data_IF_505672330061
#
_entry.id   IF_505672330061
#
_cell.length_a   1.000
_cell.length_b   1.000
_cell.length_c   1.000
_cell.angle_alpha   90.00
_cell.angle_beta   90.00
_cell.angle_gamma   90.00
#
_symmetry.space_group_name_H-M   'P 1'
#
loop_
_entity.id
_entity.type
_entity.pdbx_description
1 polymer ?
#
# COMPACT_ATOMS: atom_id res chain seq x y z
N UNK A 1 -28.36 -25.62 52.35
CA UNK A 1 -27.70 -25.25 51.55
C UNK A 1 -28.18 -25.04 50.14
N UNK A 2 -29.16 -23.89 49.47
CA UNK A 2 -29.64 -23.41 48.82
C UNK A 2 -29.95 -21.88 48.03
N UNK A 3 -29.04 -21.14 49.07
CA UNK A 3 -28.79 -19.59 48.99
C UNK A 3 -27.62 -19.12 48.35
N UNK A 4 -26.41 -20.16 48.54
CA UNK A 4 -25.19 -19.36 48.25
C UNK A 4 -24.51 -19.84 46.82
N UNK A 5 -25.35 -20.33 45.74
CA UNK A 5 -25.25 -21.14 44.27
C UNK A 5 -25.73 -19.58 43.30
N UNK A 6 -26.72 -18.55 43.56
CA UNK A 6 -26.68 -17.63 43.05
C UNK A 6 -25.89 -16.42 42.91
N UNK A 7 -25.07 -15.83 43.79
CA UNK A 7 -24.01 -14.97 43.80
C UNK A 7 -22.96 -15.07 42.54
N UNK A 8 -23.01 -16.10 41.83
CA UNK A 8 -21.28 -16.48 41.44
C UNK A 8 -21.98 -16.69 39.95
N UNK A 9 -23.22 -16.33 39.42
CA UNK A 9 -23.16 -16.25 37.45
C UNK A 9 -23.40 -14.58 37.31
N UNK A 10 -22.92 -13.64 37.70
CA UNK A 10 -23.02 -12.56 37.61
C UNK A 10 -21.80 -11.39 37.34
N UNK A 11 -20.17 -12.06 37.32
CA UNK A 11 -19.81 -11.44 37.20
C UNK A 11 -18.46 -12.26 36.04
N UNK A 12 -18.53 -12.58 34.74
CA UNK A 12 -18.06 -12.46 33.58
C UNK A 12 -18.55 -12.48 31.74
N UNK A 13 -19.72 -11.33 32.26
CA UNK A 13 -19.88 -10.43 30.76
C UNK A 13 -18.47 -9.67 30.56
N UNK A 14 -16.84 -10.22 29.90
CA UNK A 14 -16.30 -9.34 29.51
C UNK A 14 -17.13 -8.96 27.57
N UNK A 15 -17.09 -7.42 27.88
CA UNK A 15 -17.88 -6.98 26.96
C UNK A 15 -16.29 -7.42 25.94
N UNK A 16 -16.40 -8.38 24.83
CA UNK A 16 -15.41 -7.97 23.75
C UNK A 16 -15.55 -7.03 22.67
N UNK A 17 -15.17 -5.73 23.05
CA UNK A 17 -15.18 -5.11 21.52
C UNK A 17 -14.55 -5.84 20.38
N UNK A 18 -15.14 -6.21 19.92
CA UNK A 18 -14.00 -6.87 18.54
C UNK A 18 -14.40 -5.74 17.93
N UNK A 19 -13.53 -4.78 18.00
CA UNK A 19 -13.46 -3.62 16.67
C UNK A 19 -13.22 -4.35 15.46
N UNK A 20 -13.87 -4.81 14.61
CA UNK A 20 -13.76 -5.22 13.36
C UNK A 20 -12.60 -4.34 12.37
N UNK A 21 -11.20 -4.59 12.57
CA UNK A 21 -10.26 -3.20 11.76
C UNK A 21 -10.37 -3.87 10.37
N UNK A 22 -11.20 -2.83 9.50
CA UNK A 22 -11.59 -3.21 8.06
C UNK A 22 -9.61 -3.61 7.09
N UNK A 23 -9.99 -4.45 6.76
CA UNK A 23 -8.63 -5.07 6.03
C UNK A 23 -9.22 -4.70 4.28
N UNK A 24 -8.03 -4.15 3.83
CA UNK A 24 -7.98 -3.74 2.33
C UNK A 24 -6.85 -4.85 2.03
N UNK A 25 -7.35 -6.06 0.79
CA UNK A 25 -6.78 -6.68 0.91
C UNK A 25 -6.45 -5.74 -0.86
N UNK A 26 -5.16 -5.90 -1.42
CA UNK A 26 -4.38 -5.42 -2.53
C UNK A 26 -3.88 -6.70 -2.95
N UNK A 27 -4.14 -6.99 -4.62
CA UNK A 27 -3.43 -7.72 -5.39
C UNK A 27 -2.82 -7.11 -6.66
N UNK A 28 -1.56 -8.16 -7.21
CA UNK A 28 -1.35 -7.52 -8.40
C UNK A 28 -1.10 -8.87 -9.49
N UNK A 29 -1.57 -8.93 -10.59
CA UNK A 29 -1.20 -9.53 -11.35
C UNK A 29 -1.00 -9.56 -12.92
N UNK A 30 0.57 -10.26 -13.43
CA UNK A 30 0.59 -10.33 -14.85
C UNK A 30 -0.89 -10.97 -15.81
N UNK A 31 -1.53 -10.63 -16.49
CA UNK A 31 -2.22 -11.39 -17.10
C UNK A 31 -2.12 -11.58 -18.35
N UNK A 32 -0.70 -12.20 -18.87
CA UNK A 32 0.00 -11.86 -20.08
C UNK A 32 -1.36 -12.36 -21.30
N UNK A 33 -0.98 -11.44 -22.19
CA UNK A 33 -1.62 -10.23 -23.72
C UNK A 33 -3.31 -10.68 -22.96
N UNK A 34 -3.69 -10.11 -22.32
CA UNK A 34 -5.08 -10.26 -22.38
C UNK A 34 -5.83 -9.49 -23.45
N UNK A 35 -6.74 -10.17 -24.18
CA UNK A 35 -6.77 -9.52 -25.39
C UNK A 35 -5.70 -8.71 -26.49
N UNK A 36 -4.90 -9.02 -26.27
CA UNK A 36 -3.64 -8.88 -27.11
C UNK A 36 -3.27 -9.68 -27.98
N UNK A 37 -2.92 -10.02 -29.45
CA UNK A 37 -3.08 -11.35 -30.21
C UNK A 37 -1.95 -10.73 -30.40
N UNK A 38 -0.73 -12.01 -30.60
CA UNK A 38 0.55 -11.17 -31.21
C UNK A 38 0.52 -12.87 -32.54
N UNK A 39 1.73 -12.90 -32.89
CA UNK A 39 1.89 -14.32 -33.51
C UNK A 39 2.03 -15.67 -33.21
N UNK A 40 2.39 -15.49 -31.85
CA UNK A 40 2.75 -16.38 -31.13
C UNK A 40 1.49 -16.65 -30.12
N UNK A 41 0.89 -15.84 -29.72
CA UNK A 41 0.03 -15.35 -28.57
C UNK A 41 -1.32 -15.33 -29.65
N UNK A 42 -2.09 -16.24 -29.80
CA UNK A 42 -3.33 -16.16 -30.81
C UNK A 42 -4.62 -16.46 -29.55
N UNK A 43 -5.77 -16.24 -30.48
CA UNK A 43 -7.11 -16.40 -30.44
C UNK A 43 -7.52 -18.07 -29.99
N UNK A 44 -6.18 -19.48 -30.41
CA UNK A 44 -6.08 -20.55 -30.12
C UNK A 44 -5.70 -20.53 -28.56
N UNK A 45 -4.78 -19.69 -28.55
CA UNK A 45 -4.00 -20.63 -27.03
C UNK A 45 -4.06 -19.22 -25.86
N UNK A 46 -4.74 -18.05 -26.10
CA UNK A 46 -4.90 -17.20 -25.24
C UNK A 46 -6.13 -16.23 -25.56
N UNK A 47 -7.01 -17.07 -25.78
CA UNK A 47 -8.44 -17.12 -26.08
C UNK A 47 -9.29 -16.00 -24.72
N UNK A 48 -9.69 -14.37 -24.94
CA UNK A 48 -9.70 -13.68 -23.69
C UNK A 48 -11.37 -14.69 -23.24
N UNK A 49 -12.53 -14.97 -23.65
CA UNK A 49 -13.49 -15.53 -23.11
C UNK A 49 -12.82 -16.34 -22.10
N UNK A 50 -11.70 -17.67 -22.77
CA UNK A 50 -11.76 -19.14 -21.52
C UNK A 50 -10.70 -18.21 -20.62
N UNK A 51 -9.98 -17.03 -20.90
CA UNK A 51 -9.18 -16.41 -19.99
C UNK A 51 -9.99 -15.46 -19.00
N UNK A 52 -11.01 -15.52 -18.98
CA UNK A 52 -12.00 -14.67 -18.40
C UNK A 52 -12.81 -15.79 -17.47
N UNK A 53 -13.22 -17.29 -17.72
CA UNK A 53 -13.52 -18.29 -17.07
C UNK A 53 -13.02 -18.51 -15.96
N UNK A 54 -10.95 -18.54 -16.07
CA UNK A 54 -9.95 -19.03 -15.13
C UNK A 54 -9.98 -17.58 -13.87
N UNK A 55 -10.06 -16.35 -14.90
CA UNK A 55 -9.96 -15.00 -14.13
C UNK A 55 -11.09 -15.00 -13.15
N UNK A 56 -12.55 -15.16 -13.55
CA UNK A 56 -13.56 -15.16 -12.68
C UNK A 56 -13.36 -16.41 -11.19
N UNK A 57 -12.86 -17.24 -11.33
CA UNK A 57 -12.14 -18.65 -10.76
C UNK A 57 -11.39 -17.57 -9.76
N UNK A 58 -10.16 -17.26 -9.94
CA UNK A 58 -9.57 -16.61 -9.48
C UNK A 58 -9.62 -15.60 -8.87
N UNK A 59 -10.72 -14.74 -9.48
CA UNK A 59 -10.86 -13.79 -8.26
C UNK A 59 -12.41 -13.78 -7.43
N UNK A 60 -13.03 -15.10 -7.78
CA UNK A 60 -13.67 -15.51 -6.91
C UNK A 60 -13.04 -16.18 -5.55
N UNK A 61 -11.91 -16.63 -5.65
CA UNK A 61 -11.16 -17.40 -4.46
C UNK A 61 -10.91 -15.99 -3.80
N UNK A 62 -9.97 -15.20 -4.79
CA UNK A 62 -9.09 -14.36 -3.81
C UNK A 62 -10.10 -12.83 -3.63
N UNK A 63 -11.05 -12.31 -4.25
CA UNK A 63 -11.91 -11.22 -3.91
C UNK A 63 -10.87 -10.00 -3.31
N UNK A 64 -9.82 -9.09 -4.40
CA UNK A 64 -8.90 -8.33 -3.65
C UNK A 64 -10.00 -7.42 -3.99
N UNK A 65 -9.60 -6.25 -3.25
CA UNK A 65 -10.13 -4.59 -3.07
C UNK A 65 -9.71 -3.56 -3.89
N UNK A 66 -7.90 -4.10 -4.20
CA UNK A 66 -7.35 -3.27 -5.03
C UNK A 66 -6.64 -4.58 -5.73
N UNK A 67 -7.05 -4.01 -7.04
CA UNK A 67 -6.36 -5.00 -8.11
C UNK A 67 -5.30 -4.29 -9.58
N UNK A 68 -3.92 -4.26 -8.75
CA UNK A 68 -3.57 -3.82 -9.61
C UNK A 68 -3.35 -4.95 -11.12
N UNK A 69 -3.03 -4.50 -12.29
CA UNK A 69 -3.00 -5.73 -13.53
C UNK A 69 -2.01 -4.84 -14.59
N UNK A 70 -1.50 -6.37 -15.65
CA UNK A 70 -0.61 -5.86 -16.52
C UNK A 70 -0.62 -6.59 -17.53
N UNK A 71 -0.06 -6.21 -18.55
CA UNK A 71 -0.30 -7.06 -19.90
C UNK A 71 -1.70 -7.13 -20.53
N UNK A 72 -2.56 -6.00 -19.79
CA UNK A 72 -4.02 -5.76 -21.01
C UNK A 72 -3.65 -5.13 -21.89
N UNK A 73 -4.48 -5.60 -22.93
CA UNK A 73 -4.16 -4.90 -24.15
C UNK A 73 -5.22 -3.24 -23.94
N UNK A 74 -4.20 -2.55 -24.90
CA UNK A 74 -4.76 -0.95 -24.90
C UNK A 74 -6.58 -0.82 -25.08
N UNK A 75 -6.95 -1.32 -26.05
CA UNK A 75 -8.57 -1.31 -26.75
C UNK A 75 -9.64 -1.65 -25.57
N UNK A 76 -10.19 0.16 -25.21
CA UNK A 76 -11.26 -0.14 -24.06
C UNK A 76 -12.04 -1.41 -24.34
N UNK A 77 -12.37 -1.90 -25.46
CA UNK A 77 -13.23 -2.95 -24.98
C UNK A 77 -12.87 -4.32 -23.86
N UNK A 78 -11.35 -4.19 -24.20
CA UNK A 78 -11.52 -5.88 -23.23
C UNK A 78 -11.04 -4.95 -21.66
N UNK A 79 -10.83 -3.72 -21.19
CA UNK A 79 -10.39 -3.18 -20.21
C UNK A 79 -12.12 -3.10 -19.35
N UNK A 80 -13.30 -2.90 -20.40
CA UNK A 80 -14.36 -2.87 -20.16
C UNK A 80 -15.17 -4.50 -19.55
N UNK A 81 -14.39 -4.78 -20.74
CA UNK A 81 -14.80 -7.12 -20.70
C UNK A 81 -13.87 -7.57 -19.27
N UNK A 82 -13.18 -7.46 -18.56
CA UNK A 82 -12.46 -7.58 -17.85
C UNK A 82 -13.59 -7.08 -16.94
N UNK A 83 -13.56 -6.14 -16.26
CA UNK A 83 -14.49 -5.12 -15.23
C UNK A 83 -15.69 -6.03 -15.28
N UNK A 84 -16.28 -6.06 -16.69
CA UNK A 84 -17.74 -6.47 -16.31
C UNK A 84 -17.79 -7.63 -16.46
N UNK A 85 -16.89 -8.86 -17.23
CA UNK A 85 -17.03 -10.04 -17.48
C UNK A 85 -15.79 -11.14 -16.22
N UNK A 86 -15.20 -10.48 -15.44
CA UNK A 86 -14.36 -11.17 -14.26
C UNK A 86 -14.97 -10.51 -13.56
N UNK A 87 -14.89 -8.96 -12.94
CA UNK A 87 -14.57 -8.72 -11.78
C UNK A 87 -16.31 -8.85 -11.08
N UNK A 88 -17.10 -8.12 -11.66
CA UNK A 88 -18.70 -7.38 -11.44
C UNK A 88 -19.14 -9.19 -11.96
N UNK A 89 -19.49 -10.00 -11.22
CA UNK A 89 -19.70 -11.39 -11.72
C UNK A 89 -20.15 -11.90 -10.57
N UNK A 90 -20.66 -12.85 -10.70
CA UNK A 90 -21.08 -13.91 -9.30
C UNK A 90 -22.10 -13.30 -8.05
N UNK A 91 -23.19 -11.88 -8.36
CA UNK A 91 -23.46 -11.59 -7.23
C UNK A 91 -22.78 -9.99 -7.66
N UNK A 92 -21.50 -9.39 -7.69
CA UNK A 92 -20.56 -8.49 -7.25
C UNK A 92 -20.75 -7.73 -8.89
N UNK A 93 -21.16 -5.97 -8.32
CA UNK A 93 -21.17 -4.81 -9.34
C UNK A 93 -20.68 -3.71 -9.00
N UNK A 94 -19.47 -4.37 -8.40
CA UNK A 94 -18.96 -2.75 -7.11
C UNK A 94 -17.44 -2.49 -7.54
N UNK A 95 -16.65 -3.14 -8.84
CA UNK A 95 -15.23 -2.91 -8.98
C UNK A 95 -15.71 -1.87 -10.13
N UNK A 96 -15.00 -0.87 -9.97
CA UNK A 96 -14.49 -0.06 -11.32
C UNK A 96 -13.07 0.19 -11.45
N UNK A 97 -12.92 0.70 -12.69
CA UNK A 97 -11.24 0.58 -13.10
C UNK A 97 -11.02 2.27 -13.25
N UNK A 98 -9.64 2.63 -13.17
CA UNK A 98 -9.05 3.86 -13.25
C UNK A 98 -8.94 4.34 -14.92
N UNK A 99 -8.80 5.19 -15.26
CA UNK A 99 -8.87 5.99 -16.26
C UNK A 99 -7.40 5.31 -16.90
N UNK A 100 -7.74 4.76 -18.08
CA UNK A 100 -6.79 4.36 -19.47
C UNK A 100 -5.36 5.24 -19.51
N UNK A 101 -4.09 5.19 -19.69
CA UNK A 101 -3.44 5.25 -20.54
C UNK A 101 -2.98 4.45 -21.69
N UNK A 102 -1.90 5.27 -22.59
CA UNK A 102 -1.27 4.51 -23.11
C UNK A 102 -0.05 5.69 -23.92
N UNK A 103 0.45 6.41 -23.23
CA UNK A 103 1.12 7.38 -23.76
C UNK A 103 2.71 7.05 -25.03
N UNK A 104 3.23 5.52 -24.04
CA UNK A 104 4.41 4.84 -24.76
C UNK A 104 3.97 4.40 -25.77
N UNK A 105 2.65 4.21 -25.91
CA UNK A 105 1.97 3.59 -27.37
C UNK A 105 2.67 2.05 -27.73
N UNK A 106 2.30 1.61 -26.36
CA UNK A 106 2.54 0.27 -25.92
C UNK A 106 1.60 -0.64 -26.69
N UNK A 107 1.92 -2.01 -26.74
CA UNK A 107 0.92 -2.94 -27.31
C UNK A 107 -0.20 -3.87 -26.12
N UNK A 108 0.62 -3.41 -24.93
CA UNK A 108 -0.63 -3.88 -23.82
C UNK A 108 0.21 -2.89 -22.80
N UNK A 109 -0.77 -2.57 -22.09
CA UNK A 109 -0.80 -1.54 -20.99
C UNK A 109 -0.95 -2.06 -19.44
N UNK A 110 -1.29 -1.02 -18.23
CA UNK A 110 -1.24 -1.83 -17.12
C UNK A 110 -2.92 -1.08 -16.60
N UNK A 111 -3.35 -1.37 -16.08
CA UNK A 111 -4.73 -1.20 -15.20
C UNK A 111 -4.91 -1.19 -13.82
N UNK A 112 -5.76 -0.30 -13.26
CA UNK A 112 -5.91 -0.73 -11.54
C UNK A 112 -7.71 -0.77 -11.80
N UNK A 113 -8.41 -1.94 -10.94
CA UNK A 113 -9.50 -1.95 -10.75
C UNK A 113 -9.60 -1.81 -8.95
N UNK A 114 -10.62 -1.53 -8.52
CA UNK A 114 -10.98 -1.01 -7.06
C UNK A 114 -12.43 -1.34 -7.06
N UNK A 115 -12.71 -1.98 -5.44
CA UNK A 115 -14.31 -2.23 -4.89
C UNK A 115 -14.74 -0.58 -4.78
N UNK A 116 -15.51 0.04 -5.15
CA UNK A 116 -15.55 1.26 -5.03
C UNK A 116 -16.49 1.35 -4.10
N UNK A 117 -16.89 0.75 -3.17
CA UNK A 117 -17.14 0.82 -2.00
C UNK A 117 -16.60 1.35 -0.35
N UNK A 118 -15.41 1.44 -1.04
CA UNK A 118 -13.80 1.19 -0.16
C UNK A 118 -13.20 1.78 -0.33
N UNK A 119 -13.01 2.08 -1.48
CA UNK A 119 -12.02 3.14 -1.74
C UNK A 119 -12.71 3.99 -3.21
N UNK A 120 -12.32 5.14 -2.78
CA UNK A 120 -12.73 6.40 -4.48
C UNK A 120 -11.34 7.13 -5.15
N UNK A 121 -11.17 6.63 -6.32
CA UNK A 121 -9.71 7.18 -6.99
C UNK A 121 -10.03 8.81 -7.05
N UNK A 122 -9.36 9.81 -6.07
CA UNK A 122 -8.65 11.26 -6.29
C UNK A 122 -8.20 12.30 -7.14
N UNK A 123 -7.57 11.16 -7.78
CA UNK A 123 -6.20 11.67 -8.95
C UNK A 123 -5.43 10.09 -9.35
N UNK A 124 -5.09 10.71 -10.43
CA UNK A 124 -4.63 9.68 -10.94
C UNK A 124 -3.40 10.48 -12.22
N UNK A 125 -2.37 9.67 -12.43
CA UNK A 125 -1.61 9.90 -13.59
C UNK A 125 -0.50 9.02 -14.30
N UNK A 126 -0.08 9.32 -15.29
CA UNK A 126 0.96 8.65 -16.26
C UNK A 126 2.18 9.39 -16.49
N UNK A 127 3.11 8.24 -16.34
CA UNK A 127 4.82 8.54 -16.82
C UNK A 127 4.81 7.92 -17.70
N UNK A 128 5.23 8.98 -18.90
CA UNK A 128 5.26 7.79 -20.24
C UNK A 128 6.66 7.27 -20.45
N UNK A 129 7.19 6.08 -20.60
CA UNK A 129 8.32 5.95 -20.67
C UNK A 129 8.95 5.13 -22.21
N UNK A 130 10.01 4.59 -22.51
CA UNK A 130 10.47 4.27 -23.67
C UNK A 130 9.73 3.04 -24.39
N UNK A 131 9.28 2.47 -22.85
CA UNK A 131 8.66 0.82 -23.09
C UNK A 131 6.96 0.98 -23.19
N UNK A 132 7.03 1.33 -21.83
CA UNK A 132 5.14 1.02 -21.20
C UNK A 132 4.46 2.39 -20.34
N UNK A 133 4.17 2.78 -20.40
CA UNK A 133 3.92 3.95 -19.41
C UNK A 133 3.85 3.28 -17.82
N UNK A 134 3.71 3.90 -16.93
CA UNK A 134 4.33 3.69 -15.16
C UNK A 134 2.59 4.46 -14.93
N UNK A 135 1.51 4.12 -14.44
CA UNK A 135 0.53 4.07 -13.63
C UNK A 135 0.80 4.75 -12.24
N UNK A 136 -0.10 6.17 -12.14
CA UNK A 136 0.16 6.34 -10.31
C UNK A 136 -1.25 6.59 -10.32
N UNK A 137 -2.14 6.05 -9.08
CA UNK A 137 -3.57 6.28 -8.86
C UNK A 137 -3.23 6.39 -7.39
N UNK A 138 -4.10 7.69 -7.13
CA UNK A 138 -4.03 8.03 -5.53
C UNK A 138 -5.72 8.03 -5.16
N UNK A 139 -5.55 7.24 -4.24
CA UNK A 139 -6.65 7.00 -3.62
C UNK A 139 -7.42 7.19 -2.14
N UNK A 140 -8.64 7.71 -2.06
CA UNK A 140 -8.57 7.83 -0.49
C UNK A 140 -9.91 6.86 -0.20
N UNK A 141 -9.37 6.44 1.30
CA UNK A 141 -10.71 5.43 1.58
C UNK A 141 -12.01 5.98 2.40
N UNK A 142 -13.16 5.29 1.89
CA UNK A 142 -14.68 5.81 2.39
C UNK A 142 -14.73 5.18 3.75
N UNK A 143 -14.82 6.19 4.80
CA UNK A 143 -15.28 5.85 6.14
C UNK A 143 -15.72 7.29 6.10
N UNK A 144 -16.97 7.28 7.47
CA UNK A 144 -17.90 7.95 8.13
C UNK A 144 -17.73 9.22 8.52
N UNK A 145 -15.92 9.22 9.41
CA UNK A 145 -15.17 10.69 9.63
C UNK A 145 -15.25 10.99 7.98
N UNK A 146 -15.08 11.23 6.77
CA UNK A 146 -15.36 12.11 5.63
C UNK A 146 -15.84 12.96 5.60
N UNK A 147 -16.98 12.47 6.16
CA UNK A 147 -17.84 14.10 6.48
C UNK A 147 -16.93 15.10 6.76
N UNK A 148 -15.43 15.06 7.65
CA UNK A 148 -15.17 16.11 8.69
C UNK A 148 -13.61 16.41 7.86
N UNK A 149 -13.61 15.83 6.64
CA UNK A 149 -11.96 16.18 5.88
C UNK A 149 -10.83 15.17 6.03
N UNK A 150 -11.19 14.09 7.07
CA UNK A 150 -10.41 13.22 7.37
C UNK A 150 -10.89 11.43 6.93
N UNK A 151 -9.55 10.89 6.19
CA UNK A 151 -9.71 9.82 5.43
C UNK A 151 -7.78 9.54 5.32
N UNK A 152 -7.47 8.53 5.31
CA UNK A 152 -6.44 8.06 4.83
C UNK A 152 -6.44 7.85 3.21
N UNK A 153 -5.57 8.17 2.90
CA UNK A 153 -5.03 8.31 1.21
C UNK A 153 -4.09 7.22 1.05
N UNK A 154 -4.11 6.95 -0.08
CA UNK A 154 -2.71 5.93 -0.44
C UNK A 154 -2.68 6.14 -2.26
N UNK A 155 -1.61 5.85 -1.96
CA UNK A 155 -1.15 6.25 -3.80
C UNK A 155 -0.35 4.74 -4.44
N UNK A 156 -1.21 3.96 -5.11
CA UNK A 156 -0.79 2.92 -5.60
C UNK A 156 -0.05 3.03 -7.17
N UNK A 157 1.39 2.44 -7.56
CA UNK A 157 1.77 2.56 -8.69
C UNK A 157 2.09 1.58 -9.19
N UNK A 158 1.39 1.14 -10.57
CA UNK A 158 1.79 0.11 -11.25
C UNK A 158 2.57 -0.35 -12.50
N UNK A 159 3.36 -0.62 -12.48
CA UNK A 159 4.67 -0.75 -13.95
C UNK A 159 4.68 -2.01 -14.14
N UNK A 160 4.93 -2.63 -15.72
CA UNK A 160 5.38 -3.57 -15.71
C UNK A 160 6.85 -2.95 -16.70
N UNK A 161 8.12 -3.30 -15.55
CA UNK A 161 9.55 -2.69 -16.04
C UNK A 161 9.37 -4.06 -17.97
N UNK A 162 10.72 -2.95 -18.26
CA UNK A 162 11.50 -4.02 -19.58
C UNK A 162 11.97 -5.59 -18.99
N UNK A 163 11.09 -6.05 -20.01
CA UNK A 163 10.98 -7.67 -19.85
C UNK A 163 13.12 -7.64 -20.82
N UNK A 164 12.96 -9.54 -20.62
CA UNK A 164 14.18 -9.94 -20.59
C UNK A 164 15.80 -9.87 -20.28
N UNK A 165 16.42 -10.31 -20.62
CA UNK A 165 17.61 -11.13 -19.56
C UNK A 165 19.50 -10.57 -19.95
N UNK A 166 19.00 -9.22 -21.02
CA UNK A 166 20.24 -8.57 -21.41
C UNK A 166 20.65 -7.97 -20.41
N UNK A 167 22.13 -6.95 -20.93
CA UNK A 167 22.60 -5.88 -19.59
C UNK A 167 21.60 -4.98 -20.40
N UNK A 168 21.50 -4.63 -21.46
CA UNK A 168 20.47 -3.71 -21.92
C UNK A 168 18.75 -3.69 -21.76
N UNK A 169 18.53 -4.65 -21.36
CA UNK A 169 16.92 -5.05 -20.84
C UNK A 169 17.65 -4.34 -19.14
N UNK A 170 18.25 -4.80 -18.65
CA UNK A 170 18.43 -4.32 -16.78
C UNK A 170 18.47 -3.03 -16.70
N UNK A 171 19.63 -2.53 -17.85
CA UNK A 171 19.76 -0.58 -17.97
C UNK A 171 18.16 -0.02 -18.18
N UNK A 172 17.01 -0.54 -19.35
CA UNK A 172 16.09 -0.27 -19.48
C UNK A 172 15.30 -0.24 -18.04
N UNK A 173 15.15 -1.29 -17.71
CA UNK A 173 14.69 -1.88 -16.36
C UNK A 173 14.78 -0.64 -15.29
N UNK A 174 16.34 -0.41 -15.00
CA UNK A 174 16.76 0.83 -13.74
C UNK A 174 16.38 2.11 -14.46
N UNK A 175 16.24 2.53 -15.78
CA UNK A 175 16.13 3.78 -15.85
C UNK A 175 14.66 4.27 -15.63
N UNK A 176 13.39 3.12 -16.20
CA UNK A 176 12.00 3.03 -15.90
C UNK A 176 12.12 3.20 -14.16
N UNK A 177 12.92 2.72 -13.32
CA UNK A 177 12.96 2.45 -12.12
C UNK A 177 13.07 4.21 -11.54
N UNK A 178 14.07 4.23 -12.17
CA UNK A 178 14.49 5.92 -11.58
C UNK A 178 13.66 6.92 -11.85
N UNK A 179 12.83 7.03 -12.87
CA UNK A 179 11.62 7.59 -13.74
C UNK A 179 10.95 7.46 -12.71
N UNK A 180 10.50 6.73 -11.89
CA UNK A 180 9.41 6.78 -10.78
C UNK A 180 10.27 7.66 -9.51
N UNK A 181 11.60 7.18 -8.76
CA UNK A 181 11.86 7.65 -7.68
C UNK A 181 12.19 9.32 -8.33
N UNK A 182 12.98 9.64 -9.24
CA UNK A 182 12.64 11.53 -9.68
C UNK A 182 11.35 11.52 -9.28
N UNK A 183 9.98 11.51 -10.16
CA UNK A 183 8.74 11.75 -10.03
C UNK A 183 8.61 12.52 -8.24
N UNK A 184 8.56 10.75 -7.91
CA UNK A 184 8.75 11.21 -6.38
C UNK A 184 9.05 11.99 -5.28
N UNK A 185 10.18 11.94 -5.57
CA UNK A 185 11.25 12.62 -5.15
C UNK A 185 11.36 14.31 -5.33
N UNK A 186 10.25 14.94 -6.62
CA UNK A 186 10.12 15.81 -7.01
C UNK A 186 8.99 16.57 -6.34
N UNK A 187 7.60 15.57 -6.29
CA UNK A 187 6.47 15.48 -5.27
C UNK A 187 6.79 15.70 -4.14
N UNK A 188 7.71 14.58 -3.86
CA UNK A 188 8.34 14.83 -2.02
C UNK A 188 7.10 14.32 -0.85
N UNK A 189 6.38 14.14 -1.68
CA UNK A 189 4.72 13.48 -0.70
C UNK A 189 5.11 12.88 0.19
N UNK A 190 4.84 13.16 1.75
CA UNK A 190 4.61 12.00 2.56
C UNK A 190 3.16 11.60 3.01
N UNK A 191 3.05 10.22 1.95
CA UNK A 191 2.27 9.49 1.98
C UNK A 191 2.17 8.00 2.10
N UNK A 192 1.02 7.25 2.12
CA UNK A 192 0.82 5.57 1.60
C UNK A 192 1.59 5.95 0.31
N UNK A 193 2.51 4.95 0.32
CA UNK A 193 2.58 4.73 -1.13
C UNK A 193 2.69 2.83 -0.97
N UNK A 194 2.11 2.12 -2.50
CA UNK A 194 2.66 1.09 -2.93
C UNK A 194 3.16 1.14 -4.20
N UNK A 195 4.00 0.25 -4.90
CA UNK A 195 4.68 -0.35 -6.00
C UNK A 195 4.07 -1.33 -6.27
N UNK A 196 3.04 -2.06 -7.32
CA UNK A 196 3.21 -2.65 -7.58
C UNK A 196 3.20 -3.21 -9.11
N UNK A 197 3.90 -4.74 -9.18
CA UNK A 197 3.96 -5.33 -10.99
C UNK A 197 5.09 -6.02 -11.15
N UNK A 198 5.09 -6.03 -12.51
CA UNK A 198 6.23 -6.88 -13.11
C UNK A 198 7.44 -6.22 -13.18
N UNK A 199 8.27 -7.02 -12.26
CA UNK A 199 9.76 -5.61 -12.20
C UNK A 199 10.56 -6.82 -12.74
N UNK A 200 10.68 -8.23 -13.42
CA UNK A 200 11.42 -8.65 -14.34
C UNK A 200 12.90 -8.41 -13.88
N UNK A 201 12.86 -8.51 -12.60
CA UNK A 201 14.14 -8.44 -12.04
C UNK A 201 15.03 -9.45 -11.73
N UNK A 202 15.62 -9.99 -11.80
CA UNK A 202 16.46 -11.39 -11.67
C UNK A 202 17.19 -11.46 -10.30
N UNK A 203 17.81 -10.60 -9.75
CA UNK A 203 18.66 -10.06 -8.00
C UNK A 203 18.28 -9.08 -7.29
N UNK A 204 18.07 -9.14 -6.41
CA UNK A 204 18.06 -7.67 -5.42
C UNK A 204 19.22 -6.32 -5.83
N UNK A 205 19.96 -7.36 -6.19
CA UNK A 205 21.10 -6.20 -6.56
C UNK A 205 20.73 -5.40 -8.33
N UNK A 206 20.18 -5.80 -8.59
CA UNK A 206 19.81 -5.16 -9.60
C UNK A 206 19.06 -3.78 -9.90
N UNK A 207 19.66 -2.63 -10.64
CA UNK A 207 19.87 -1.46 -10.82
C UNK A 207 18.51 -0.95 -10.34
N UNK A 208 17.27 -1.77 -11.10
CA UNK A 208 16.13 -1.48 -10.94
C UNK A 208 15.08 -1.29 -9.30
N UNK A 209 15.58 -2.27 -8.81
CA UNK A 209 15.55 -2.65 -7.57
C UNK A 209 15.74 -2.28 -6.35
N UNK A 210 17.01 -1.81 -7.01
CA UNK A 210 17.89 -0.95 -6.32
C UNK A 210 17.44 0.79 -5.97
N UNK A 211 16.88 0.99 -7.28
CA UNK A 211 16.40 2.38 -7.42
C UNK A 211 15.45 2.22 -6.37
N UNK A 212 14.17 1.42 -5.70
CA UNK A 212 12.82 1.25 -5.04
C UNK A 212 13.73 1.26 -3.13
N UNK A 213 14.44 0.13 -3.09
CA UNK A 213 15.02 0.18 -1.62
C UNK A 213 15.72 0.37 -1.21
N UNK A 214 16.96 1.22 -1.82
CA UNK A 214 18.01 1.77 -1.22
C UNK A 214 18.17 3.47 -1.47
N UNK A 215 17.01 4.49 -1.70
CA UNK A 215 16.63 5.58 -2.09
C UNK A 215 16.79 6.31 -0.70
N UNK A 216 17.58 7.39 -0.84
CA UNK A 216 17.89 8.13 0.18
C UNK A 216 16.94 8.57 1.13
N UNK A 217 15.58 9.23 0.70
CA UNK A 217 14.42 9.45 1.42
C UNK A 217 13.56 8.48 1.79
N UNK A 218 13.46 8.27 3.00
CA UNK A 218 12.55 7.01 3.66
C UNK A 218 11.15 7.01 3.47
N UNK A 219 10.80 8.22 3.48
CA UNK A 219 9.42 8.43 2.91
C UNK A 219 8.29 8.28 1.43
N UNK A 220 9.98 8.10 0.59
CA UNK A 220 9.26 7.33 -0.69
C UNK A 220 10.16 6.36 -0.89
N UNK A 221 11.08 5.81 -0.21
CA UNK A 221 11.68 4.52 -0.64
C UNK A 221 10.91 3.34 -0.23
N UNK A 222 10.75 2.28 -1.27
CA UNK A 222 9.82 0.97 -1.25
C UNK A 222 10.58 -0.46 -0.25
N UNK A 223 9.94 -0.51 0.60
CA UNK A 223 10.64 -2.21 0.99
C UNK A 223 9.66 -2.99 0.59
N UNK A 224 10.25 -4.24 0.69
CA UNK A 224 10.06 -5.25 0.36
C UNK A 224 9.23 -6.07 1.63
N UNK A 225 7.83 -6.35 1.67
CA UNK A 225 7.32 -7.10 2.91
C UNK A 225 7.86 -8.57 3.48
N UNK A 226 8.09 -9.03 2.12
CA UNK A 226 8.64 -10.70 2.33
C UNK A 226 10.34 -10.94 2.85
N UNK A 227 10.73 -9.41 2.67
CA UNK A 227 12.29 -9.07 3.31
C UNK A 227 13.21 -10.43 2.39
N UNK A 228 12.87 -11.03 1.50
CA UNK A 228 14.33 -11.42 0.92
C UNK A 228 15.06 -11.10 -0.34
N UNK A 229 16.33 -10.65 0.15
CA UNK A 229 17.23 -9.95 -0.84
C UNK A 229 17.74 -11.55 -1.36
N UNK A 230 18.54 -11.47 -2.67
CA UNK A 230 19.44 -11.95 -3.34
C UNK A 230 19.32 -12.63 -4.88
N UNK A 231 19.56 -13.62 -5.55
CA UNK A 231 19.59 -13.96 -6.77
C UNK A 231 18.38 -14.42 -6.66
N UNK A 232 17.07 -14.31 -7.26
CA UNK A 232 16.29 -15.07 -7.17
C UNK A 232 15.79 -15.96 -8.58
N UNK A 233 16.67 -15.42 -9.75
CA UNK A 233 16.55 -16.70 -10.51
C UNK A 233 17.30 -17.92 -10.53
N UNK A 234 16.41 -18.49 -11.44
CA UNK A 234 16.61 -20.14 -11.07
C UNK A 234 17.26 -20.41 -10.07
N UNK A 235 17.00 -19.99 -8.75
CA UNK A 235 17.39 -20.91 -7.42
C UNK A 235 16.52 -21.16 -6.78
N UNK A 236 16.83 -22.79 -6.61
CA UNK A 236 16.32 -23.73 -5.21
C UNK A 236 15.63 -22.86 -4.28
N UNK A 237 16.64 -21.97 -3.80
CA UNK A 237 16.72 -21.63 -2.07
C UNK A 237 15.24 -20.10 -1.96
N UNK A 238 15.03 -19.78 -3.58
CA UNK A 238 13.99 -18.79 -3.55
C UNK A 238 12.39 -19.46 -4.17
N UNK A 239 12.11 -20.53 -4.39
CA UNK A 239 11.54 -21.40 -4.57
C UNK A 239 9.69 -21.04 -3.75
N UNK A 240 10.09 -20.95 -2.59
CA UNK A 240 8.69 -20.42 -2.27
C UNK A 240 8.28 -19.25 -2.64
N UNK A 241 9.50 -18.22 -3.10
CA UNK A 241 8.64 -16.88 -3.92
C UNK A 241 8.94 -16.80 -5.18
N UNK A 242 9.24 -17.41 -5.84
CA UNK A 242 8.81 -17.54 -7.59
C UNK A 242 7.30 -17.05 -7.87
N UNK A 243 7.15 -16.65 -8.51
CA UNK A 243 5.95 -16.30 -9.34
C UNK A 243 5.75 -16.64 -10.85
N UNK A 244 6.79 -16.37 -11.68
CA UNK A 244 6.98 -17.02 -13.07
C UNK A 244 7.90 -18.61 -12.93
N UNK A 245 7.75 -19.36 -14.25
CA UNK A 245 7.05 -19.16 -14.91
C UNK A 245 5.98 -20.61 -14.78
N UNK A 246 4.41 -20.23 -14.75
CA UNK A 246 3.67 -21.93 -14.40
C UNK A 246 3.92 -22.72 -15.82
N UNK A 247 4.43 -22.35 -16.67
CA UNK A 247 4.45 -23.34 -17.47
C UNK A 247 6.21 -23.68 -18.06
N UNK A 248 6.36 -25.09 -18.06
CA UNK A 248 8.09 -25.54 -18.66
C UNK A 248 8.20 -25.18 -20.41
N UNK A 249 6.87 -24.98 -20.93
CA UNK A 249 7.20 -25.00 -22.32
C UNK A 249 6.91 -23.73 -22.72
N UNK A 250 7.86 -22.98 -24.09
CA UNK A 250 7.39 -21.63 -24.21
C UNK A 250 5.96 -21.98 -25.44
N UNK A 251 5.14 -20.87 -25.31
CA UNK A 251 4.40 -20.84 -26.83
C UNK A 251 3.60 -19.11 -26.44
N UNK A 252 2.53 -19.19 -26.12
CA UNK A 252 1.81 -17.89 -25.85
C UNK A 252 2.59 -17.61 -24.41
N UNK A 253 3.03 -18.37 -23.82
CA UNK A 253 3.54 -18.26 -21.70
C UNK A 253 5.10 -18.60 -21.98
N UNK A 254 5.62 -17.93 -20.95
CA UNK A 254 7.06 -17.97 -21.03
C UNK A 254 7.55 -19.67 -20.25
N UNK A 255 8.62 -20.35 -21.04
CA UNK A 255 8.82 -22.00 -20.10
C UNK A 255 9.66 -21.13 -19.18
N UNK A 256 10.09 -22.41 -18.86
CA UNK A 256 11.69 -22.52 -17.58
C UNK A 256 10.62 -23.58 -16.37
N UNK A 257 9.43 -22.65 -16.09
CA UNK A 257 9.23 -23.66 -14.60
C UNK A 257 9.28 -22.26 -13.65
N UNK A 258 8.58 -22.84 -12.60
CA UNK A 258 8.44 -21.55 -11.54
C UNK A 258 9.58 -21.18 -10.81
N UNK A 259 11.06 -20.88 -11.48
CA UNK A 259 11.99 -20.60 -11.54
C UNK A 259 12.85 -18.64 -11.33
N UNK A 260 11.31 -17.64 -11.51
CA UNK A 260 11.81 -15.82 -10.88
C UNK A 260 11.04 -15.77 -10.03
N UNK A 261 11.22 -14.58 -9.58
CA UNK A 261 10.48 -13.84 -8.98
C UNK A 261 10.08 -12.75 -9.54
N UNK A 262 9.44 -12.21 -10.34
CA UNK A 262 9.47 -11.16 -10.83
C UNK A 262 7.80 -10.08 -10.62
N UNK A 263 6.67 -10.76 -9.72
CA UNK A 263 5.97 -9.92 -9.56
C UNK A 263 5.56 -9.39 -7.80
N UNK A 264 5.70 -8.09 -7.42
CA UNK A 264 6.17 -7.42 -6.51
C UNK A 264 4.27 -6.94 -6.27
N UNK A 265 4.53 -6.62 -4.75
CA UNK A 265 4.11 -5.35 -4.07
C UNK A 265 5.06 -4.37 -2.67
N UNK A 266 5.49 -3.45 -3.00
CA UNK A 266 6.38 -3.10 -2.22
C UNK A 266 5.75 -2.08 -1.18
N UNK A 267 5.94 -1.91 -0.21
CA UNK A 267 5.44 -0.47 0.41
C UNK A 267 6.23 0.56 0.49
N UNK A 268 6.12 1.95 1.41
CA UNK A 268 7.08 2.45 2.05
C UNK A 268 6.69 2.74 3.21
N UNK A 269 7.98 3.31 4.45
CA UNK A 269 8.14 3.25 5.78
C UNK A 269 6.52 3.13 6.20
N UNK A 270 5.41 4.47 5.43
CA UNK A 270 4.22 4.87 5.87
C UNK A 270 3.47 3.29 5.95
N UNK A 271 3.54 2.85 5.30
CA UNK A 271 2.51 1.08 4.83
C UNK A 271 3.11 0.40 6.13
N UNK A 272 4.76 0.69 6.05
CA UNK A 272 5.26 -0.75 7.10
C UNK A 272 4.73 0.08 8.92
N UNK A 273 4.96 1.36 8.79
CA UNK A 273 4.19 1.50 10.53
C UNK A 273 2.91 1.93 11.27
N UNK A 274 2.27 2.15 10.21
CA UNK A 274 1.14 2.64 9.85
C UNK A 274 1.27 4.16 9.81
N UNK A 275 1.86 4.87 10.05
CA UNK A 275 1.91 6.02 10.70
C UNK A 275 0.82 6.82 9.65
N UNK A 276 0.36 6.68 8.76
CA UNK A 276 -0.47 7.29 7.72
C UNK A 276 -2.19 6.85 7.77
N UNK A 277 -2.25 5.92 8.73
CA UNK A 277 -3.16 5.00 8.83
C UNK A 277 -3.28 4.00 8.14
N UNK A 278 -2.52 3.50 7.21
CA UNK A 278 -2.45 2.34 6.12
C UNK A 278 -1.35 1.71 6.84
N UNK A 279 -1.95 0.44 7.30
CA UNK A 279 -0.57 -0.26 7.95
C UNK A 279 -0.62 -1.64 7.41
N UNK A 280 0.72 -2.37 6.76
CA UNK A 280 0.42 -3.90 6.47
C UNK A 280 0.30 -4.97 7.45
N UNK A 281 -0.32 -5.99 7.37
CA UNK A 281 -0.35 -7.36 8.28
C UNK A 281 0.43 -7.99 7.72
N UNK A 282 1.21 -7.89 8.86
CA UNK A 282 2.20 -8.97 9.12
C UNK A 282 1.87 -10.52 8.40
N UNK A 283 3.09 -10.72 7.99
CA UNK A 283 2.40 -12.45 7.18
C UNK A 283 1.89 -12.58 6.92
N UNK A 284 0.89 -11.45 5.90
CA UNK A 284 -0.24 -11.45 4.87
C UNK A 284 0.31 -11.65 3.33
N UNK A 285 1.65 -11.10 3.00
CA UNK A 285 1.72 -11.50 1.85
C UNK A 285 1.72 -13.19 1.30
N UNK A 286 1.08 -13.48 0.25
CA UNK A 286 1.05 -14.60 -0.60
C UNK A 286 1.24 -14.26 -1.72
N UNK A 287 1.94 -15.28 -2.56
CA UNK A 287 1.85 -15.36 -3.64
C UNK A 287 0.74 -16.77 -3.88
N UNK A 288 -0.27 -16.58 -4.70
CA UNK A 288 -1.32 -18.09 -4.76
C UNK A 288 -0.84 -18.71 -5.55
N UNK A 289 -0.40 -20.21 -5.29
CA UNK A 289 -0.43 -21.39 -5.98
C UNK A 289 0.82 -21.62 -5.89
N UNK A 290 2.09 -20.75 -5.59
CA UNK A 290 3.43 -20.85 -5.07
C UNK A 290 3.30 -21.80 -3.81
N UNK A 291 3.69 -23.18 -3.92
CA UNK A 291 3.93 -24.02 -2.76
C UNK A 291 5.65 -24.63 -2.48
N UNK A 292 6.43 -24.16 -3.26
CA UNK A 292 7.73 -24.14 -2.87
C UNK A 292 8.11 -25.40 -3.44
N UNK A 293 7.44 -26.15 -4.29
CA UNK A 293 7.69 -27.73 -4.93
C UNK A 293 8.13 -27.40 -6.27
N UNK A 294 7.45 -26.78 -7.06
CA UNK A 294 7.63 -26.72 -8.38
C UNK A 294 8.72 -25.86 -9.10
N UNK A 295 10.05 -25.71 -8.37
CA UNK A 295 11.04 -25.51 -8.65
C UNK A 295 11.37 -26.40 -10.64
N UNK A 296 11.52 -24.83 -11.43
CA UNK A 296 11.70 -25.92 -12.79
C UNK A 296 11.19 -26.74 -13.50
N UNK A 297 9.63 -26.69 -12.92
CA UNK A 297 8.50 -27.13 -12.65
C UNK A 297 7.24 -26.53 -13.41
N UNK A 298 6.29 -26.84 -14.04
CA UNK A 298 5.21 -26.33 -14.29
C UNK A 298 4.17 -26.55 -13.15
N UNK A 299 3.10 -25.63 -12.97
CA UNK A 299 2.35 -25.60 -11.47
C UNK A 299 1.08 -26.74 -11.21
N UNK A 300 1.28 -27.55 -12.55
CA UNK A 300 0.07 -28.75 -12.17
C UNK A 300 1.42 -30.08 -12.44
N UNK A 301 2.57 -30.04 -12.58
CA UNK A 301 3.43 -31.35 -12.68
C UNK A 301 3.79 -31.76 -11.52
N UNK A 302 4.09 -33.19 -11.40
CA UNK A 302 4.81 -33.60 -10.04
C UNK A 302 5.52 -33.20 -9.16
N UNK A 303 5.26 -32.89 -7.44
CA UNK A 303 4.43 -33.71 -6.97
C UNK A 303 2.99 -32.42 -6.85
N UNK A 304 1.93 -33.15 -6.72
CA UNK A 304 0.59 -32.26 -7.09
C UNK A 304 0.61 -30.94 -6.10
N UNK A 305 0.42 -29.84 -6.39
CA UNK A 305 -0.20 -28.55 -6.00
C UNK A 305 -1.65 -28.38 -4.49
N UNK A 306 -1.06 -28.57 -3.24
CA UNK A 306 -2.27 -28.19 -2.69
C UNK A 306 -2.36 -27.08 -2.31
N UNK A 307 -1.66 -26.09 -2.24
CA UNK A 307 -1.60 -24.87 -2.05
C UNK A 307 -3.15 -23.69 -2.08
N UNK A 308 -3.72 -24.57 -2.90
CA UNK A 308 -5.13 -23.83 -3.64
C UNK A 308 -6.27 -25.22 -3.93
N UNK A 309 -7.34 -24.75 -4.00
CA UNK A 309 -8.38 -25.59 -4.60
C UNK A 309 -7.91 -26.12 -6.01
N UNK A 310 -8.28 -27.67 -6.59
CA UNK A 310 -7.48 -27.93 -8.05
C UNK A 310 -7.95 -26.82 -9.28
N UNK A 311 -9.57 -26.39 -9.12
CA UNK A 311 -10.18 -25.79 -9.82
C UNK A 311 -9.51 -24.12 -10.03
N UNK A 312 -9.09 -23.76 -8.73
CA UNK A 312 -8.38 -22.73 -8.99
C UNK A 312 -6.68 -22.61 -9.44
N UNK A 313 -6.23 -23.61 -9.17
CA UNK A 313 -4.50 -24.35 -9.76
C UNK A 313 -4.64 -24.05 -11.24
N UNK A 314 -5.53 -25.07 -11.43
CA UNK A 314 -5.65 -25.00 -13.45
C UNK A 314 -6.26 -23.63 -13.39
N UNK A 315 -6.96 -22.64 -13.32
CA UNK A 315 -7.47 -21.47 -13.84
C UNK A 315 -5.96 -20.96 -13.70
N UNK A 316 -4.89 -20.99 -12.19
CA UNK A 316 -3.64 -20.05 -12.25
C UNK A 316 -3.13 -20.48 -13.86
N UNK A 317 -2.97 -21.72 -13.81
CA UNK A 317 -2.17 -22.32 -14.87
C UNK A 317 -2.60 -22.28 -16.03
N UNK A 318 -3.80 -21.88 -16.47
CA UNK A 318 -4.99 -21.86 -17.88
C UNK A 318 -4.58 -20.24 -18.27
N UNK A 319 -4.71 -19.44 -17.39
CA UNK A 319 -4.61 -18.22 -17.38
C UNK A 319 -3.07 -17.65 -17.51
N UNK A 320 -1.71 -17.68 -16.91
CA UNK A 320 -0.92 -16.90 -17.25
C UNK A 320 -0.17 -17.33 -17.08
N UNK A 321 1.55 -17.18 -17.56
CA UNK A 321 2.52 -17.58 -16.93
C UNK A 321 2.99 -17.08 -15.59
N UNK A 322 2.42 -16.30 -15.17
CA UNK A 322 2.68 -15.50 -13.99
C UNK A 322 1.26 -16.21 -12.48
N UNK A 323 1.69 -15.96 -11.33
CA UNK A 323 0.91 -15.95 -10.24
C UNK A 323 0.96 -14.62 -9.34
N UNK A 324 -0.31 -14.45 -9.21
CA UNK A 324 -0.84 -13.15 -8.44
C UNK A 324 -0.16 -13.33 -6.99
N UNK A 325 0.27 -12.27 -6.83
CA UNK A 325 0.78 -12.00 -5.43
C UNK A 325 -0.15 -10.64 -4.94
N UNK A 326 -0.73 -11.46 -3.33
CA UNK A 326 -1.62 -10.42 -2.52
C UNK A 326 -0.77 -10.04 -1.12
N UNK A 327 -1.27 -8.81 -0.58
CA UNK A 327 -0.92 -8.68 0.51
C UNK A 327 -2.34 -7.97 1.03
N UNK A 328 -2.58 -8.17 2.62
CA UNK A 328 -3.79 -7.61 3.75
C UNK A 328 -3.08 -6.64 4.32
N UNK A 329 -3.66 -5.24 4.40
CA UNK A 329 -3.39 -4.01 4.91
C UNK A 329 -4.50 -3.78 6.03
N UNK A 330 -4.50 -2.96 6.85
CA UNK A 330 -5.36 -2.74 8.09
C UNK A 330 -5.20 -0.95 7.92
N UNK A 331 -6.72 -0.31 7.79
CA UNK A 331 -6.97 0.93 8.00
C UNK A 331 -7.46 1.12 9.44
N UNK A 332 -6.28 2.20 9.92
CA UNK A 332 -6.77 2.92 11.10
C UNK A 332 -7.98 3.81 10.92
N UNK A 333 -8.79 3.95 11.22
CA UNK A 333 -9.71 4.66 11.15
C UNK A 333 -9.97 5.70 12.29
N UNK A 334 -8.98 5.27 13.23
CA UNK A 334 -8.75 6.11 14.88
C UNK A 334 -7.42 7.24 14.40
N UNK A 335 -8.12 8.25 14.44
CA UNK A 335 -7.64 9.41 14.48
C UNK A 335 -6.08 10.00 13.31
N UNK A 336 -6.45 10.78 12.83
CA UNK A 336 -5.91 11.82 12.43
C UNK A 336 -6.62 12.68 13.93
N UNK A 337 -5.91 13.10 15.08
CA UNK A 337 -5.83 14.17 15.44
C UNK A 337 -5.51 15.07 14.36
N UNK A 338 -6.37 15.70 13.77
CA UNK A 338 -6.11 16.90 12.95
C UNK A 338 -4.88 17.34 13.56
N UNK A 339 -3.53 17.62 13.04
CA UNK A 339 -2.54 18.33 13.83
C UNK A 339 -2.51 19.54 14.07
N UNK A 340 -3.70 19.77 14.76
CA UNK A 340 -4.08 20.98 15.44
C UNK A 340 -2.99 21.93 16.20
N UNK A 341 -1.59 21.66 15.89
CA UNK A 341 -0.39 22.26 16.97
C UNK A 341 -0.28 23.90 16.42
N UNK A 342 -0.98 24.72 17.46
CA UNK A 342 -0.52 26.23 17.25
C UNK A 342 0.76 26.05 16.54
N UNK A 343 1.13 27.00 15.66
CA UNK A 343 2.48 27.20 15.11
C UNK A 343 3.27 28.19 16.48
N UNK A 344 4.00 27.68 16.96
CA UNK A 344 4.78 28.20 17.90
C UNK A 344 5.53 27.81 18.02
N UNK A 345 7.19 28.60 18.45
CA UNK A 345 8.70 28.37 19.13
C UNK A 345 8.59 28.85 20.32
N UNK A 346 9.13 28.18 21.56
CA UNK A 346 9.68 28.44 22.43
C UNK A 346 10.78 28.52 22.43
N UNK A 347 11.51 29.36 23.96
CA UNK A 347 12.67 29.42 24.26
C UNK A 347 12.60 29.94 25.80
N UNK A 348 13.88 29.19 26.64
CA UNK A 348 13.90 29.63 28.03
C UNK A 348 15.24 30.60 27.83
N UNK A 349 15.22 31.87 28.68
CA UNK A 349 16.33 32.76 28.88
C UNK A 349 15.93 33.69 29.87
N UNK A 350 17.17 33.62 31.23
CA UNK A 350 16.88 34.13 32.05
C UNK A 350 15.77 33.87 33.21
N UNK A 351 15.37 32.38 33.24
CA UNK A 351 14.37 32.25 33.92
C UNK A 351 13.03 32.24 33.56
N UNK A 352 12.48 33.12 32.09
CA UNK A 352 11.40 33.40 31.65
C UNK A 352 11.66 32.54 30.96
N UNK A 353 10.48 31.64 30.17
CA UNK A 353 9.69 31.75 29.22
C UNK A 353 9.27 32.23 27.92
N UNK A 354 9.76 32.28 27.01
CA UNK A 354 9.02 33.02 25.60
C UNK A 354 8.70 31.49 24.63
N UNK A 355 7.14 32.49 24.46
CA UNK A 355 6.49 31.61 23.17
C UNK A 355 5.97 32.41 22.24
N UNK A 356 6.66 32.18 20.82
CA UNK A 356 6.77 32.90 19.66
C UNK A 356 5.61 32.37 19.10
N UNK A 357 4.78 32.98 18.68
CA UNK A 357 3.34 32.53 17.94
C UNK A 357 3.47 32.95 16.53
N UNK A 358 3.86 32.06 15.58
CA UNK A 358 3.56 32.53 14.07
C UNK A 358 2.65 32.65 13.15
N UNK A 359 1.22 32.32 13.79
CA UNK A 359 0.03 32.76 13.11
C UNK A 359 -0.89 33.19 14.30
N UNK A 360 -1.21 34.23 14.19
CA UNK A 360 -2.84 34.92 15.35
C UNK A 360 -3.32 33.62 15.43
N UNK A 361 -4.28 33.83 16.45
CA UNK A 361 -5.07 32.59 17.10
C UNK A 361 -6.29 32.93 16.15
N UNK A 362 -7.15 31.96 15.91
CA UNK A 362 -8.82 32.45 15.86
C UNK A 362 -9.59 32.94 16.69
N UNK A 363 -9.23 32.75 18.27
CA UNK A 363 -9.46 32.93 19.42
C UNK A 363 -8.95 33.18 19.98
N UNK A 364 -8.68 33.55 21.49
CA UNK A 364 -8.19 34.03 22.59
C UNK A 364 -7.30 32.68 23.01
N UNK A 365 -6.15 32.46 23.31
CA UNK A 365 -6.09 30.53 23.70
C UNK A 365 -6.07 30.87 25.34
N UNK A 366 -5.75 29.66 25.74
CA UNK A 366 -5.96 29.23 27.13
C UNK A 366 -4.46 28.53 27.12
N UNK A 367 -3.76 29.11 28.27
CA UNK A 367 -2.19 28.42 28.90
C UNK A 367 -2.78 27.87 30.42
N UNK A 368 -1.99 26.22 29.97
CA UNK A 368 -1.52 25.99 31.34
C UNK A 368 -0.65 25.27 31.89
N UNK A 369 -0.04 25.29 32.78
CA UNK A 369 1.35 24.37 33.05
C UNK A 369 0.72 23.45 34.34
N UNK A 370 1.14 22.44 33.73
CA UNK A 370 1.48 20.87 34.71
C UNK A 370 2.58 20.50 35.38
N UNK A 371 2.41 19.92 36.33
CA UNK A 371 3.23 19.16 37.24
C UNK A 371 3.67 17.39 36.34
N UNK A 372 4.26 16.78 36.66
CA UNK A 372 4.36 15.34 36.24
C UNK A 372 3.48 14.36 36.54
N UNK A 373 2.27 15.19 37.64
CA UNK A 373 1.40 14.23 38.02
C UNK A 373 -0.08 14.71 37.79
N UNK A 374 0.27 15.59 36.78
CA UNK A 374 -1.05 16.05 36.01
C UNK A 374 -1.80 16.94 36.65
N UNK A 375 -1.18 17.73 37.79
CA UNK A 375 -1.80 18.89 38.50
C UNK A 375 -1.37 20.32 38.02
N UNK A 376 -2.16 21.25 37.76
CA UNK A 376 -2.11 22.51 37.17
C UNK A 376 -1.40 23.47 38.08
N UNK A 377 -0.19 23.84 37.98
CA UNK A 377 -0.13 24.59 38.84
C UNK A 377 0.09 26.45 38.41
N UNK A 378 -0.41 26.39 37.42
CA UNK A 378 -0.58 27.39 36.70
C UNK A 378 -1.47 27.64 35.10
N UNK A 379 -2.41 28.80 35.00
CA UNK A 379 -3.26 28.87 34.21
C UNK A 379 -3.41 30.37 33.72
N UNK A 380 -3.80 30.88 32.49
CA UNK A 380 -3.65 32.49 32.02
C UNK A 380 -4.56 31.81 30.53
N UNK A 381 -4.80 33.41 29.94
CA UNK A 381 -5.22 33.68 28.65
C UNK A 381 -4.42 34.61 28.25
N UNK A 382 -3.87 33.91 26.73
CA UNK A 382 -3.39 34.39 25.58
C UNK A 382 -4.25 35.74 24.79
N UNK A 383 -3.92 36.84 24.31
CA UNK A 383 -4.75 37.15 23.59
C UNK A 383 -4.50 37.03 21.91
N UNK A 384 -5.94 36.63 20.98
CA UNK A 384 -5.67 36.58 19.64
C UNK A 384 -4.52 36.87 19.10
N UNK A 385 -4.31 38.49 19.47
CA UNK A 385 -3.47 39.48 18.34
C UNK A 385 -1.85 39.20 19.42
N UNK A 386 -1.35 38.50 20.37
CA UNK A 386 -0.29 38.39 20.93
C UNK A 386 0.37 37.70 19.54
N UNK A 387 1.72 38.27 19.57
CA UNK A 387 2.97 37.79 18.69
C UNK A 387 3.79 36.81 19.66
N UNK A 388 4.15 37.16 21.01
CA UNK A 388 5.24 36.47 22.20
C UNK A 388 4.04 36.78 23.34
N UNK A 389 4.08 35.92 24.06
CA UNK A 389 3.87 35.75 25.32
C UNK A 389 5.17 35.05 26.40
N UNK A 390 5.13 35.58 27.12
CA UNK A 390 6.30 35.67 28.28
C UNK A 390 5.64 35.06 29.60
N UNK A 391 6.22 34.15 29.83
CA UNK A 391 6.09 33.58 31.49
C UNK A 391 7.26 33.70 32.33
N UNK A 392 7.19 34.16 34.03
CA UNK A 392 7.83 33.78 34.70
C UNK A 392 8.02 32.70 35.17
N UNK A 393 9.18 31.51 35.34
CA UNK A 393 9.26 30.29 36.11
C UNK A 393 9.79 30.49 37.23
N UNK A 394 10.24 31.92 37.89
CA UNK A 394 10.99 32.03 38.89
C UNK A 394 9.48 31.22 40.67
N UNK A 395 9.01 31.35 40.08
CA UNK A 395 7.37 30.77 41.00
C UNK A 395 7.62 29.19 40.62
N UNK A 396 8.22 28.67 39.75
CA UNK A 396 8.36 27.22 39.89
C UNK A 396 9.60 26.24 40.86
N UNK A 397 9.26 25.18 41.40
CA UNK A 397 10.37 24.52 41.85
C UNK A 397 10.98 23.93 40.63
N UNK A 398 12.19 22.94 41.07
CA UNK A 398 13.19 22.23 40.23
C UNK A 398 12.90 21.62 39.46
N UNK A 399 12.52 21.12 38.15
CA UNK A 399 11.46 20.03 37.63
C UNK A 399 11.07 20.03 36.33
N UNK A 400 10.54 18.73 36.05
CA UNK A 400 10.04 18.96 34.48
C UNK A 400 8.45 19.10 34.82
N UNK A 401 7.72 20.18 33.05
CA UNK A 401 6.70 21.11 33.21
C UNK A 401 6.11 20.37 31.87
N UNK A 402 4.97 20.43 32.20
CA UNK A 402 4.10 20.62 30.88
C UNK A 402 3.02 21.67 30.36
N UNK A 403 3.46 22.03 29.04
CA UNK A 403 2.86 23.41 29.01
C UNK A 403 1.87 23.04 28.34
N UNK A 404 0.25 23.26 27.78
CA UNK A 404 -0.42 23.27 27.23
C UNK A 404 -1.03 24.30 26.59
N UNK A 405 -1.14 24.72 25.64
CA UNK A 405 -1.88 25.89 24.85
C UNK A 405 -3.11 25.35 23.74
N UNK A 406 -4.39 26.09 24.34
CA UNK A 406 -5.48 25.26 23.67
C UNK A 406 -6.64 26.77 23.20
N UNK A 407 -6.69 26.82 21.95
CA UNK A 407 -7.34 27.66 21.43
C UNK A 407 -9.23 26.70 21.08
N UNK A 408 -10.22 27.28 20.97
CA UNK A 408 -11.73 26.87 20.68
C UNK A 408 -11.32 25.47 19.34
N UNK A 409 -10.62 25.55 18.91
CA UNK A 409 -10.30 24.63 17.48
C UNK A 409 -8.75 23.89 17.51
N UNK A 410 -7.62 24.46 18.19
CA UNK A 410 -6.36 23.97 18.29
C UNK A 410 -5.38 23.65 19.30
N UNK A 411 -4.91 22.68 19.52
CA UNK A 411 -4.14 22.58 20.47
C UNK A 411 -2.66 22.21 20.64
N UNK A 412 -1.79 22.99 21.39
CA UNK A 412 -0.29 22.32 21.43
C UNK A 412 0.16 21.91 22.89
N UNK A 413 1.20 21.26 23.21
CA UNK A 413 1.30 20.42 24.70
C UNK A 413 3.34 20.60 23.99
N UNK A 414 3.77 21.07 24.98
CA UNK A 414 5.20 21.22 24.79
C UNK A 414 6.21 20.43 26.88
N UNK A 415 7.09 20.35 26.60
CA UNK A 415 7.72 20.00 27.69
C UNK A 415 9.12 21.07 28.08
N UNK A 416 8.96 21.62 29.45
CA UNK A 416 10.14 22.49 29.89
C UNK A 416 10.62 21.54 31.17
N UNK A 417 11.90 22.12 31.48
CA UNK A 417 12.60 21.62 32.63
C UNK A 417 13.26 22.83 33.06
N UNK A 418 13.25 23.07 34.23
CA UNK A 418 13.00 24.43 34.99
C UNK A 418 14.17 23.71 35.85
N UNK A 419 15.12 24.56 35.62
CA UNK A 419 16.88 24.68 36.71
C UNK A 419 17.00 25.19 37.55
#
# INVERSE_FOLDING_TARGET
>A
MKRLLLSLLFSFVTILFVYSQDTIKVMFYNLLNYGNYTSYCTTYNNNVETKNEYLRTIIDYTLPDILGVVEISPNGTYIEDFKNNVLNQNGRDYYCNAPKTNYSGSSIINMIYYDYRKVELKHWLALATDYRDINLYTFYFKNDALKNGDTVYLTCIVTHLKAGHTDSDAIGRTAMAQKIMDFLSTINENTNYLIMGDFNVYSSSEGAYQQFTNHANQNIRFYDFINKYGVWSDNAYFAPYHTQSTHTTSDCFSGGGLDDRFDFILGNINTITGQKGFKYVNDSYTTLGQDGQHFNKGLLDAPINTSAPMDVLEALYGNSDHLPVLAKFIIDHSQSIIDITLPIAYYIQNNQLYINIFDAFSSDASIYIYDVHGRILFSDQISNQTDQYTLDLNGLEKGIYLINIKTNDRFTSFKIVNI
#
